data_IF_410139819926
#
_entry.id   IF_410139819926
#
_cell.length_a   1.000
_cell.length_b   1.000
_cell.length_c   1.000
_cell.angle_alpha   90.00
_cell.angle_beta   90.00
_cell.angle_gamma   90.00
#
_symmetry.space_group_name_H-M   'P 1'
#
loop_
_entity.id
_entity.type
_entity.pdbx_description
1 polymer ?
#
# COMPACT_ATOMS: atom_id res chain seq x y z
N UNK A 1 13.36 43.49 34.04
CA UNK A 1 12.76 42.36 33.97
C UNK A 1 12.71 41.29 32.90
N UNK A 2 14.33 40.59 33.11
CA UNK A 2 14.03 39.44 31.82
C UNK A 2 12.96 38.40 31.40
N UNK A 3 12.09 38.58 30.46
CA UNK A 3 11.40 37.39 29.99
C UNK A 3 12.17 36.60 29.91
N UNK A 4 12.31 35.18 30.48
CA UNK A 4 13.05 34.38 30.11
C UNK A 4 12.09 33.44 28.79
N UNK A 5 13.19 33.42 28.04
CA UNK A 5 12.82 32.97 27.06
C UNK A 5 12.81 31.65 27.13
N UNK A 6 11.55 30.98 27.01
CA UNK A 6 11.45 29.58 26.97
C UNK A 6 11.71 28.45 26.40
N UNK A 7 12.58 27.65 26.55
CA UNK A 7 13.02 26.55 26.24
C UNK A 7 11.98 25.70 25.01
N UNK A 8 12.52 25.85 23.58
CA UNK A 8 11.85 25.17 22.65
C UNK A 8 10.82 24.03 22.89
N UNK A 9 9.34 23.67 22.75
CA UNK A 9 8.84 22.12 23.29
C UNK A 9 9.34 20.94 23.02
N UNK A 10 9.75 20.01 24.01
CA UNK A 10 9.86 18.96 24.30
C UNK A 10 9.69 18.07 22.96
N UNK A 11 9.91 17.71 21.86
CA UNK A 11 9.69 17.02 20.50
C UNK A 11 9.49 15.46 21.16
N UNK A 12 9.98 15.35 21.80
CA UNK A 12 9.52 13.43 22.51
C UNK A 12 8.78 13.45 23.44
N UNK A 13 8.38 14.18 23.80
CA UNK A 13 7.18 14.47 25.15
C UNK A 13 5.74 14.61 24.05
N UNK A 14 6.17 15.58 23.38
CA UNK A 14 5.10 15.95 22.33
C UNK A 14 4.84 14.74 21.46
N UNK A 15 5.63 14.12 20.94
CA UNK A 15 5.53 12.65 20.53
C UNK A 15 4.68 11.35 21.46
N UNK A 16 5.22 11.34 22.57
CA UNK A 16 4.36 10.44 23.77
C UNK A 16 3.58 11.38 23.61
N UNK A 17 2.80 12.49 23.75
CA UNK A 17 1.43 12.49 24.10
C UNK A 17 0.20 12.52 22.81
N UNK A 18 1.13 12.89 21.21
CA UNK A 18 0.10 12.50 20.27
C UNK A 18 -0.19 11.29 20.13
N UNK A 19 0.80 10.16 20.15
CA UNK A 19 0.70 8.58 20.23
C UNK A 19 -0.41 8.41 21.40
N UNK A 20 -0.62 8.53 23.02
CA UNK A 20 -1.34 8.44 23.36
C UNK A 20 -2.67 8.74 23.91
N UNK A 21 -2.89 9.76 23.46
CA UNK A 21 -4.20 10.81 22.91
C UNK A 21 -4.77 9.82 21.75
N UNK A 22 -3.79 9.37 20.64
CA UNK A 22 -4.70 9.21 19.51
C UNK A 22 -4.58 7.48 20.08
N UNK A 23 -4.22 6.91 20.41
CA UNK A 23 -5.19 5.08 21.35
C UNK A 23 -6.10 5.55 22.09
N UNK A 24 -6.19 6.81 23.16
CA UNK A 24 -7.51 6.71 23.39
C UNK A 24 -8.65 7.62 22.87
N UNK A 25 -8.33 8.46 21.75
CA UNK A 25 -9.11 8.46 20.80
C UNK A 25 -9.72 7.10 19.61
N UNK A 26 -9.24 6.38 19.42
CA UNK A 26 -9.10 5.17 19.17
C UNK A 26 -10.18 4.03 19.85
N UNK A 27 -9.85 4.02 20.73
CA UNK A 27 -10.84 3.54 22.45
C UNK A 27 -12.44 4.26 22.39
N UNK A 28 -12.75 5.76 21.97
CA UNK A 28 -14.00 6.15 21.89
C UNK A 28 -13.75 7.06 22.94
N UNK A 29 -12.80 7.47 23.65
CA UNK A 29 -12.52 8.89 24.76
C UNK A 29 -12.85 10.11 23.63
N UNK A 30 -13.82 10.32 22.96
CA UNK A 30 -13.73 11.74 22.47
C UNK A 30 -14.52 12.54 23.33
N UNK A 31 -14.35 13.97 23.07
CA UNK A 31 -15.58 15.08 23.32
C UNK A 31 -16.14 15.55 22.43
N UNK A 32 -17.13 15.29 21.84
CA UNK A 32 -18.08 15.79 21.49
C UNK A 32 -17.93 17.59 21.04
N UNK A 33 -17.99 18.30 22.51
CA UNK A 33 -17.91 19.68 21.89
C UNK A 33 -16.62 20.00 21.38
N UNK A 34 -15.66 19.44 21.43
CA UNK A 34 -14.45 19.80 20.35
C UNK A 34 -14.75 19.22 18.76
N UNK A 35 -15.29 18.17 18.80
CA UNK A 35 -15.57 17.34 17.25
C UNK A 35 -16.40 18.40 16.34
N UNK A 36 -17.44 18.99 16.96
CA UNK A 36 -18.51 19.76 16.03
C UNK A 36 -17.26 21.26 15.46
N UNK A 37 -16.86 21.60 16.71
CA UNK A 37 -16.21 23.06 15.51
C UNK A 37 -15.02 22.56 14.76
N UNK A 38 -14.41 21.77 15.38
CA UNK A 38 -12.80 21.34 14.25
C UNK A 38 -13.46 20.58 13.08
N UNK A 39 -14.74 19.88 13.09
CA UNK A 39 -15.27 19.02 11.52
C UNK A 39 -15.40 20.68 10.90
N UNK A 40 -16.37 21.56 11.29
CA UNK A 40 -16.91 22.44 10.69
C UNK A 40 -15.19 23.42 10.06
N UNK A 41 -14.48 23.32 10.46
CA UNK A 41 -13.04 24.03 10.29
C UNK A 41 -12.71 23.00 9.06
N UNK A 42 -12.79 21.77 9.27
CA UNK A 42 -12.52 20.98 8.21
C UNK A 42 -13.09 21.24 6.80
N UNK A 43 -14.36 21.21 6.64
CA UNK A 43 -15.24 21.28 5.83
C UNK A 43 -15.23 22.75 5.65
N UNK A 44 -14.77 23.99 5.91
CA UNK A 44 -14.76 25.32 5.36
C UNK A 44 -13.41 25.32 4.64
N UNK A 45 -12.29 24.76 5.41
CA UNK A 45 -10.85 24.24 4.63
C UNK A 45 -11.26 24.20 3.40
N UNK A 46 -11.42 23.21 3.10
CA UNK A 46 -11.23 22.20 1.90
C UNK A 46 -11.69 22.94 0.61
N UNK A 47 -10.71 22.90 -0.35
CA UNK A 47 -10.42 23.34 -1.36
C UNK A 47 -9.87 25.21 -1.36
N UNK A 48 -9.60 25.46 -0.24
CA UNK A 48 -8.89 27.12 0.10
C UNK A 48 -7.77 27.01 0.91
N UNK A 49 -8.09 26.36 2.18
CA UNK A 49 -6.73 26.78 2.74
C UNK A 49 -6.34 25.80 3.99
N UNK A 50 -5.82 24.65 3.51
CA UNK A 50 -5.36 23.22 4.55
C UNK A 50 -4.80 23.59 5.29
N UNK A 51 -3.89 24.43 5.50
CA UNK A 51 -2.51 24.83 6.03
C UNK A 51 -3.22 25.28 7.37
N UNK A 52 -4.53 25.83 7.83
CA UNK A 52 -5.41 26.00 9.03
C UNK A 52 -5.24 24.79 9.87
N UNK A 53 -5.57 24.11 9.21
CA UNK A 53 -5.96 22.04 9.69
C UNK A 53 -4.68 22.18 10.30
N UNK A 54 -3.32 22.01 9.62
CA UNK A 54 -2.03 21.91 10.13
C UNK A 54 -1.82 22.58 11.33
N UNK A 55 -1.63 23.93 11.40
CA UNK A 55 -2.14 24.62 12.54
C UNK A 55 -2.46 24.80 13.91
N UNK A 56 -3.62 24.35 13.64
CA UNK A 56 -4.84 23.75 14.38
C UNK A 56 -4.29 22.74 15.19
N UNK A 57 -3.80 21.42 14.80
CA UNK A 57 -2.98 20.46 15.29
C UNK A 57 -1.87 20.31 16.05
N UNK A 58 -1.01 21.27 15.33
CA UNK A 58 0.43 22.03 16.02
C UNK A 58 -0.33 22.42 17.19
N UNK A 59 -1.14 23.20 17.54
CA UNK A 59 -1.49 24.42 18.56
C UNK A 59 -2.19 23.75 19.47
N UNK A 60 -3.08 22.27 19.46
CA UNK A 60 -3.57 21.83 20.30
C UNK A 60 -2.45 20.93 20.86
N UNK A 61 -1.66 20.65 19.96
CA UNK A 61 -0.50 19.56 20.45
C UNK A 61 0.70 20.16 21.73
N UNK A 62 0.87 21.29 21.07
CA UNK A 62 2.15 22.22 21.56
C UNK A 62 0.48 22.34 23.35
N UNK A 63 0.23 22.83 23.19
CA UNK A 63 -1.04 23.26 24.78
C UNK A 63 -0.66 22.01 25.71
N UNK A 64 -0.96 20.58 24.58
CA UNK A 64 -1.14 19.32 25.38
C UNK A 64 0.43 19.08 26.47
N UNK A 65 1.54 19.93 25.54
CA UNK A 65 2.72 19.82 26.33
C UNK A 65 3.04 20.47 27.62
N UNK A 66 2.46 21.85 26.57
CA UNK A 66 3.05 22.80 27.97
C UNK A 66 1.60 23.95 28.40
N UNK A 67 0.47 23.67 29.42
CA UNK A 67 -0.36 24.33 29.31
C UNK A 67 -0.20 25.43 29.41
N UNK A 68 0.74 26.71 29.37
CA UNK A 68 1.55 28.17 29.78
C UNK A 68 1.44 28.55 28.20
N UNK A 69 1.45 27.77 26.95
CA UNK A 69 2.11 28.56 25.99
C UNK A 69 0.99 29.58 25.19
N UNK A 70 1.19 30.66 24.27
CA UNK A 70 0.55 31.33 23.22
C UNK A 70 -0.22 29.82 22.09
N UNK A 71 -0.74 29.81 22.41
CA UNK A 71 -1.79 28.85 20.56
C UNK A 71 -1.84 29.64 20.00
N UNK A 72 -1.48 31.11 19.50
CA UNK A 72 -1.83 32.21 18.49
C UNK A 72 -0.12 31.86 17.88
N UNK A 73 0.95 31.60 19.76
CA UNK A 73 2.15 31.67 18.86
C UNK A 73 2.38 30.93 17.24
N UNK A 74 2.97 32.08 16.51
CA UNK A 74 3.53 30.53 15.06
C UNK A 74 5.31 30.96 14.97
N UNK A 75 6.15 31.76 16.16
CA UNK A 75 7.59 32.26 15.56
C UNK A 75 7.73 32.16 17.12
N UNK A 76 8.99 32.32 17.74
CA UNK A 76 9.48 32.54 19.26
C UNK A 76 9.67 33.89 19.46
N UNK A 77 9.78 34.59 18.56
CA UNK A 77 9.51 35.94 18.82
C UNK A 77 8.49 36.64 19.34
N UNK A 78 7.08 35.78 18.89
CA UNK A 78 5.97 36.54 19.28
C UNK A 78 5.52 36.78 20.77
N UNK A 79 6.39 36.83 21.65
CA UNK A 79 6.13 36.73 22.94
C UNK A 79 6.58 35.74 24.14
N UNK A 80 5.00 36.54 25.11
CA UNK A 80 5.45 35.61 26.02
C UNK A 80 4.43 34.06 25.98
N UNK A 81 5.18 32.53 26.41
CA UNK A 81 4.65 31.40 25.57
C UNK A 81 4.89 31.17 24.37
N UNK A 82 5.40 32.11 23.79
CA UNK A 82 5.33 31.53 22.36
C UNK A 82 6.55 30.17 22.11
N UNK A 83 6.63 30.16 20.75
CA UNK A 83 6.86 28.56 20.57
C UNK A 83 7.09 28.46 19.00
N UNK A 84 7.91 27.38 18.24
CA UNK A 84 7.85 27.36 17.28
C UNK A 84 6.89 26.82 16.60
N UNK A 85 5.87 27.06 16.32
CA UNK A 85 5.11 26.14 15.49
C UNK A 85 5.34 25.40 14.43
N UNK A 86 6.02 26.06 13.46
CA UNK A 86 6.73 24.99 13.24
C UNK A 86 7.95 23.95 13.32
N UNK A 87 8.87 24.28 13.90
CA UNK A 87 9.51 23.02 14.89
C UNK A 87 8.85 21.99 15.49
N UNK A 88 7.27 22.44 15.77
CA UNK A 88 6.26 21.42 16.25
C UNK A 88 6.28 20.43 15.80
N UNK A 89 5.55 21.63 14.37
CA UNK A 89 4.76 20.98 13.28
C UNK A 89 5.66 19.65 12.22
N UNK A 90 6.32 19.93 12.00
CA UNK A 90 7.27 19.55 10.95
C UNK A 90 8.09 18.27 11.68
N UNK A 91 8.36 18.72 12.75
CA UNK A 91 9.41 18.09 13.64
C UNK A 91 8.26 16.74 14.57
N UNK A 92 7.36 16.81 14.60
CA UNK A 92 6.46 16.23 15.40
C UNK A 92 5.08 15.55 14.53
N UNK A 93 4.50 16.67 14.37
CA UNK A 93 2.89 16.26 14.12
C UNK A 93 2.98 15.39 12.34
N UNK A 94 3.30 16.28 11.44
CA UNK A 94 3.84 15.63 10.65
C UNK A 94 3.75 14.35 10.16
N UNK A 95 5.38 14.34 10.07
CA UNK A 95 6.19 13.11 10.13
C UNK A 95 5.49 11.64 10.92
N UNK A 96 4.80 12.07 11.95
CA UNK A 96 3.87 10.42 13.03
C UNK A 96 2.34 10.99 12.30
N UNK A 97 2.14 11.69 11.37
CA UNK A 97 0.29 11.73 10.82
C UNK A 97 0.35 10.76 9.69
N UNK A 98 0.90 10.12 8.89
CA UNK A 98 0.69 9.19 8.27
C UNK A 98 0.52 7.45 9.21
N UNK A 99 0.98 7.40 9.94
CA UNK A 99 1.15 6.15 11.01
C UNK A 99 -0.09 6.30 11.97
N UNK A 100 -0.67 7.60 12.20
CA UNK A 100 -1.74 7.35 12.83
C UNK A 100 -3.14 7.87 11.95
N UNK A 101 -3.08 7.88 10.65
CA UNK A 101 -4.27 8.10 9.75
C UNK A 101 -4.49 9.36 10.09
N UNK A 102 -3.63 10.51 10.76
CA UNK A 102 -4.17 11.77 10.75
C UNK A 102 -4.16 12.54 9.21
N UNK A 103 -5.20 12.95 8.64
CA UNK A 103 -5.10 13.35 7.75
C UNK A 103 -4.88 15.26 7.82
N UNK A 104 -3.52 15.78 7.66
CA UNK A 104 -3.52 17.06 8.06
C UNK A 104 -4.26 18.29 6.99
N UNK A 105 -5.21 17.61 6.04
CA UNK A 105 -5.39 18.34 4.89
C UNK A 105 -4.04 18.64 3.73
N UNK A 106 -3.10 18.62 3.70
CA UNK A 106 -1.81 19.01 2.71
C UNK A 106 -1.14 17.78 3.44
N UNK A 107 -0.16 17.41 2.14
CA UNK A 107 0.91 16.04 1.89
C UNK A 107 2.64 16.69 2.53
N UNK A 108 2.71 17.88 2.07
CA UNK A 108 4.01 18.60 2.01
C UNK A 108 4.73 18.58 3.71
N UNK A 109 6.18 18.16 3.60
CA UNK A 109 6.38 18.23 4.95
C UNK A 109 6.95 19.11 5.85
N UNK A 110 6.17 20.37 4.66
CA UNK A 110 6.34 22.20 6.19
C UNK A 110 5.16 22.27 5.61
N UNK A 111 3.78 21.92 6.07
CA UNK A 111 2.85 22.97 5.98
C UNK A 111 2.72 24.58 6.44
N UNK A 112 3.21 24.74 7.59
CA UNK A 112 3.75 26.09 8.00
C UNK A 112 4.69 27.02 7.18
N UNK A 113 5.05 26.42 6.18
CA UNK A 113 6.39 26.99 5.22
C UNK A 113 6.09 27.58 4.07
N UNK A 114 4.42 28.18 4.61
CA UNK A 114 3.44 28.88 3.36
C UNK A 114 2.45 30.17 3.92
N UNK A 115 2.26 31.10 2.79
CA UNK A 115 1.38 32.39 3.65
C UNK A 115 0.21 31.78 4.29
N UNK A 116 -0.41 32.34 5.15
CA UNK A 116 -0.02 33.40 5.86
C UNK A 116 1.53 33.12 6.90
N UNK A 117 1.60 32.01 7.47
CA UNK A 117 2.24 31.63 8.57
C UNK A 117 3.99 32.40 8.39
N UNK A 118 4.55 31.89 7.09
CA UNK A 118 5.77 32.08 7.10
C UNK A 118 5.74 33.77 7.28
N UNK A 119 5.15 34.32 7.42
CA UNK A 119 5.34 35.90 7.62
C UNK A 119 5.20 36.32 8.70
N UNK A 120 3.72 35.93 9.42
CA UNK A 120 3.73 36.83 10.64
C UNK A 120 4.38 36.00 11.38
N UNK A 121 3.85 36.44 13.18
CA UNK A 121 5.23 35.81 14.28
C UNK A 121 3.98 35.55 15.16
N UNK A 122 2.65 35.91 15.18
CA UNK A 122 1.31 35.07 15.47
C UNK A 122 0.10 35.28 15.10
N UNK A 123 -1.05 34.06 15.00
CA UNK A 123 -1.99 34.48 13.93
C UNK A 123 -2.83 35.61 14.71
N UNK A 124 -3.28 36.29 14.39
CA UNK A 124 -4.68 36.96 13.82
C UNK A 124 -5.61 37.27 13.45
N UNK A 125 -6.90 37.75 13.90
CA UNK A 125 -7.96 37.43 12.46
C UNK A 125 -7.58 38.41 11.54
N UNK A 126 -6.83 39.79 11.76
CA UNK A 126 -6.51 40.52 10.11
C UNK A 126 -5.19 39.42 9.22
N UNK A 127 -4.91 38.22 10.25
CA UNK A 127 -3.65 37.78 8.93
C UNK A 127 -3.68 37.91 7.79
N UNK A 128 -2.93 37.98 6.85
CA UNK A 128 -2.97 38.26 5.44
C UNK A 128 -3.45 37.13 4.78
N UNK A 129 -4.84 36.89 4.36
CA UNK A 129 -5.50 35.51 3.67
C UNK A 129 -6.23 36.26 2.92
N UNK A 130 -6.93 35.40 2.00
CA UNK A 130 -7.41 36.04 0.53
C UNK A 130 -8.63 35.90 1.56
N UNK A 131 -9.84 37.02 0.74
CA UNK A 131 -11.30 37.23 0.99
C UNK A 131 -12.09 35.79 1.54
N UNK A 132 -12.02 35.01 0.81
CA UNK A 132 -12.90 33.74 0.39
C UNK A 132 -12.15 32.97 2.05
N UNK A 133 -11.01 33.31 2.58
CA UNK A 133 -10.28 32.06 3.34
C UNK A 133 -10.76 32.95 4.82
N UNK A 134 -11.35 34.04 4.45
CA UNK A 134 -11.66 35.38 6.09
C UNK A 134 -12.30 34.24 6.99
N UNK A 135 -13.54 33.38 6.48
CA UNK A 135 -14.49 32.55 7.58
C UNK A 135 -13.81 31.48 7.66
N UNK A 136 -12.59 30.80 7.27
CA UNK A 136 -11.93 29.51 7.59
C UNK A 136 -11.37 30.11 8.67
N UNK A 137 -10.66 30.98 8.58
CA UNK A 137 -9.28 31.80 9.34
C UNK A 137 -10.24 32.21 10.81
N UNK A 138 -11.29 32.97 10.83
CA UNK A 138 -12.48 33.25 11.97
C UNK A 138 -12.76 32.05 12.62
N UNK A 139 -13.02 30.72 11.46
CA UNK A 139 -13.06 29.64 13.04
C UNK A 139 -11.80 29.55 13.52
N UNK A 140 -10.68 29.06 13.01
CA UNK A 140 -9.72 28.57 13.30
C UNK A 140 -9.39 29.62 15.09
N UNK A 141 -9.27 30.79 14.42
CA UNK A 141 -9.55 32.15 15.65
C UNK A 141 -10.54 31.18 16.83
N UNK A 142 -11.24 31.25 16.55
CA UNK A 142 -12.45 30.44 17.49
C UNK A 142 -12.19 29.84 18.61
N UNK A 143 -11.24 28.61 17.80
CA UNK A 143 -10.98 27.53 18.73
C UNK A 143 -10.05 27.88 19.09
N UNK A 144 -8.92 28.40 18.80
CA UNK A 144 -7.70 28.85 19.26
C UNK A 144 -8.30 29.67 20.49
N UNK A 145 -8.94 30.57 20.52
CA UNK A 145 -9.21 31.35 21.56
C UNK A 145 -10.30 30.37 22.90
N UNK A 146 -10.94 29.26 22.52
CA UNK A 146 -11.29 28.68 23.56
C UNK A 146 -10.51 27.61 24.11
N UNK A 147 -9.29 27.25 22.88
CA UNK A 147 -8.04 26.55 23.55
C UNK A 147 -7.06 27.13 24.26
N UNK A 148 -6.93 28.57 23.86
CA UNK A 148 -5.95 29.28 24.95
C UNK A 148 -6.46 29.21 26.75
N UNK A 149 -7.42 29.04 26.40
CA UNK A 149 -8.73 29.58 28.00
C UNK A 149 -8.83 27.57 28.71
N UNK A 150 -8.18 26.78 28.18
CA UNK A 150 -8.45 25.84 27.91
C UNK A 150 -7.75 25.11 29.32
N UNK A 151 -7.37 24.29 30.18
CA UNK A 151 -7.00 23.36 31.28
C UNK A 151 -6.20 22.00 30.11
N UNK A 152 -5.24 22.27 30.97
CA UNK A 152 -4.07 20.37 30.07
C UNK A 152 -5.23 19.34 29.61
N UNK A 153 -6.57 18.92 30.47
CA UNK A 153 -7.43 17.67 30.54
C UNK A 153 -8.11 18.45 29.20
N UNK A 154 -8.41 19.56 28.80
CA UNK A 154 -9.35 19.90 27.96
C UNK A 154 -8.91 20.02 26.78
N UNK A 155 -7.16 20.51 26.77
CA UNK A 155 -6.74 20.71 25.58
C UNK A 155 -6.19 18.94 24.94
N UNK A 156 -6.24 18.08 26.16
CA UNK A 156 -5.85 16.55 25.18
C UNK A 156 -7.02 16.12 24.61
N UNK A 157 -8.48 16.34 25.64
CA UNK A 157 -10.06 16.07 24.67
C UNK A 157 -10.27 16.90 23.02
N UNK A 158 -9.34 18.29 22.90
CA UNK A 158 -9.05 18.67 21.64
C UNK A 158 -8.46 18.01 21.06
N UNK A 159 -7.26 17.28 21.48
CA UNK A 159 -6.30 16.65 20.67
C UNK A 159 -6.91 15.18 19.83
N UNK A 160 -7.68 14.64 21.08
CA UNK A 160 -8.26 13.47 20.97
C UNK A 160 -9.41 13.89 19.82
N UNK A 161 -10.03 14.70 19.31
CA UNK A 161 -11.12 14.69 18.99
C UNK A 161 -10.48 15.84 17.66
N UNK A 162 -9.59 16.14 17.45
CA UNK A 162 -8.52 16.16 16.26
C UNK A 162 -8.21 15.41 15.83
N UNK A 163 -7.80 14.66 16.52
CA UNK A 163 -7.14 13.42 15.81
C UNK A 163 -8.67 12.17 15.02
N UNK A 164 -10.00 12.43 15.85
CA UNK A 164 -10.86 11.50 15.27
C UNK A 164 -11.30 12.44 13.82
N UNK A 165 -11.52 13.74 14.20
CA UNK A 165 -12.42 14.27 12.80
C UNK A 165 -10.87 13.89 11.83
N UNK A 166 -9.39 14.01 12.02
CA UNK A 166 -9.03 13.81 11.00
C UNK A 166 -8.51 12.38 10.80
N UNK A 167 -8.83 11.32 10.66
CA UNK A 167 -8.66 9.99 10.69
C UNK A 167 -10.19 10.31 9.37
N UNK A 168 -11.45 10.77 9.91
CA UNK A 168 -12.42 10.54 9.11
C UNK A 168 -12.38 11.18 7.73
N UNK A 169 -11.63 12.03 7.52
CA UNK A 169 -10.85 12.70 6.39
C UNK A 169 -9.99 11.80 6.08
N UNK A 170 -9.07 10.99 6.18
CA UNK A 170 -8.02 9.73 5.56
C UNK A 170 -8.65 8.99 4.73
N UNK A 171 -7.91 8.29 3.40
CA UNK A 171 -8.29 8.16 2.38
C UNK A 171 -8.85 6.76 2.52
N UNK A 172 -8.70 5.80 4.07
CA UNK A 172 -8.93 4.83 4.46
C UNK A 172 -10.92 4.73 4.18
N UNK A 173 -11.30 5.71 4.38
CA UNK A 173 -12.50 5.94 4.51
C UNK A 173 -12.91 6.04 2.44
N UNK A 174 -12.40 7.04 2.05
CA UNK A 174 -12.19 7.42 0.53
C UNK A 174 -12.38 5.25 -0.35
N UNK A 175 -11.68 4.94 -0.12
CA UNK A 175 -11.73 3.09 -0.59
C UNK A 175 -12.88 2.79 0.46
N UNK A 176 -13.67 3.17 0.27
CA UNK A 176 -15.12 1.82 0.39
C UNK A 176 -14.83 0.90 -0.17
N UNK A 177 -13.69 -0.15 0.10
CA UNK A 177 -14.05 -1.38 0.43
C UNK A 177 -15.30 -1.73 -0.69
N UNK A 178 -14.62 -2.20 -1.93
CA UNK A 178 -15.21 -3.32 -2.83
C UNK A 178 -15.07 -4.65 -2.17
N UNK A 179 -15.79 -5.23 -1.52
CA UNK A 179 -16.20 -6.02 -0.23
C UNK A 179 -16.17 -7.15 -1.09
N UNK A 180 -14.59 -7.89 -2.01
CA UNK A 180 -14.65 -8.97 -2.39
C UNK A 180 -12.73 -9.94 -2.11
N UNK A 181 -12.48 -10.25 -0.72
CA UNK A 181 -10.97 -10.65 -0.61
C UNK A 181 -10.21 -9.47 -0.25
N UNK A 182 -9.94 -9.25 0.74
CA UNK A 182 -8.08 -8.63 1.52
C UNK A 182 -7.60 -9.45 1.46
N UNK A 183 -6.98 -10.84 0.60
CA UNK A 183 -6.20 -11.38 0.89
C UNK A 183 -4.83 -11.03 0.73
N UNK A 184 -4.03 -10.66 1.72
CA UNK A 184 -3.01 -10.33 1.61
C UNK A 184 -1.77 -11.23 0.56
N UNK A 185 -0.85 -10.75 -0.05
CA UNK A 185 0.08 -11.36 -1.16
C UNK A 185 0.81 -12.79 -0.03
N UNK A 186 1.20 -12.43 0.92
CA UNK A 186 1.92 -13.34 1.47
C UNK A 186 0.55 -14.33 1.79
N UNK A 187 -0.51 -14.54 2.35
CA UNK A 187 -1.98 -15.27 2.09
C UNK A 187 -1.83 -16.00 0.96
N UNK A 188 -1.79 -15.42 0.21
CA UNK A 188 -2.06 -15.77 -1.54
C UNK A 188 -0.93 -16.33 -1.75
N UNK A 189 0.22 -16.42 -1.38
CA UNK A 189 0.89 -17.38 -2.04
C UNK A 189 1.20 -18.72 -1.00
N UNK A 190 0.95 -18.76 0.14
CA UNK A 190 0.36 -19.58 1.25
C UNK A 190 -0.42 -20.38 0.58
N UNK A 191 -1.53 -20.19 0.22
CA UNK A 191 -2.71 -20.57 -0.42
C UNK A 191 -1.76 -21.50 -1.83
N UNK A 192 -1.43 -20.47 -2.73
CA UNK A 192 -0.93 -21.45 -3.74
C UNK A 192 -0.04 -22.69 -3.90
N UNK A 193 0.96 -21.96 -2.67
CA UNK A 193 1.94 -23.45 -2.33
C UNK A 193 0.95 -24.71 -1.14
N UNK A 194 -0.01 -24.90 -0.82
CA UNK A 194 -0.72 -25.32 0.24
C UNK A 194 -1.69 -26.47 -1.06
N UNK A 195 -2.01 -25.90 -2.44
CA UNK A 195 -2.84 -25.87 -2.98
C UNK A 195 -1.89 -27.08 -4.44
N UNK A 196 -0.66 -26.75 -4.53
CA UNK A 196 0.01 -27.35 -5.20
C UNK A 196 0.77 -28.74 -4.48
N UNK A 197 1.48 -27.97 -3.11
CA UNK A 197 1.88 -29.45 -2.40
C UNK A 197 1.08 -30.52 -1.82
N UNK A 198 -0.03 -30.19 -1.70
CA UNK A 198 -0.86 -30.95 -1.46
C UNK A 198 -1.49 -32.38 -2.33
N UNK A 199 -1.67 -31.86 -3.64
CA UNK A 199 -1.59 -32.84 -4.27
C UNK A 199 -1.87 -32.22 -5.73
N UNK A 200 -0.16 -32.24 -6.29
CA UNK A 200 0.01 -31.61 -8.29
C UNK A 200 -0.80 -31.84 -9.01
N UNK A 201 -1.49 -33.34 -9.32
CA UNK A 201 -2.41 -33.78 -10.34
C UNK A 201 -1.76 -33.75 -11.34
N UNK A 202 -0.63 -34.45 -11.31
CA UNK A 202 0.20 -34.39 -12.20
C UNK A 202 1.00 -33.11 -12.49
N UNK A 203 0.83 -31.77 -11.89
CA UNK A 203 1.30 -31.12 -12.54
C UNK A 203 -0.02 -29.69 -12.57
N UNK A 204 -0.89 -30.21 -13.29
CA UNK A 204 -1.99 -29.25 -13.77
C UNK A 204 -2.36 -28.40 -12.43
N UNK A 205 -2.35 -28.01 -10.89
CA UNK A 205 -2.69 -27.22 -10.70
C UNK A 205 -1.50 -26.25 -10.28
N UNK A 206 0.13 -26.34 -10.55
CA UNK A 206 0.91 -26.06 -11.12
C UNK A 206 0.62 -24.91 -11.98
N UNK A 207 0.09 -25.58 -13.44
CA UNK A 207 -0.05 -25.80 -14.49
C UNK A 207 -1.16 -24.44 -14.91
N UNK A 208 -1.99 -24.35 -13.90
CA UNK A 208 -3.24 -23.39 -14.06
C UNK A 208 -2.87 -22.40 -12.86
N UNK A 209 -2.02 -22.26 -12.15
CA UNK A 209 -1.27 -21.23 -11.18
C UNK A 209 -0.70 -20.30 -12.20
N UNK A 210 0.06 -21.33 -12.76
CA UNK A 210 0.82 -20.09 -13.63
C UNK A 210 0.06 -19.32 -14.76
N UNK A 211 -0.37 -20.20 -15.86
CA UNK A 211 -1.49 -19.28 -16.64
C UNK A 211 -2.23 -18.49 -16.15
N UNK A 212 -2.75 -18.66 -14.60
CA UNK A 212 -3.49 -17.36 -14.12
C UNK A 212 -2.47 -15.87 -13.83
N UNK A 213 -0.96 -16.43 -13.38
CA UNK A 213 0.13 -15.70 -13.40
C UNK A 213 -0.07 -14.79 -14.73
N UNK A 214 0.25 -15.68 -15.43
CA UNK A 214 0.08 -15.15 -17.08
C UNK A 214 -0.73 -14.46 -17.60
N UNK A 215 -2.29 -14.55 -17.38
CA UNK A 215 -3.52 -13.80 -17.92
C UNK A 215 -3.33 -12.57 -17.16
N UNK A 216 -3.00 -12.14 -16.01
CA UNK A 216 -2.56 -11.28 -15.39
C UNK A 216 -1.56 -10.08 -15.54
N UNK A 217 -0.68 -10.40 -16.35
CA UNK A 217 0.60 -10.35 -17.16
C UNK A 217 -0.11 -10.06 -18.42
N UNK A 218 -0.34 -10.95 -19.24
CA UNK A 218 -0.30 -10.43 -20.74
C UNK A 218 -1.92 -10.86 -21.51
N UNK A 219 -2.97 -10.91 -20.52
CA UNK A 219 -4.36 -11.23 -20.92
C UNK A 219 -4.66 -12.59 -21.38
N UNK A 220 -5.88 -13.11 -20.64
CA UNK A 220 -6.07 -14.02 -21.07
C UNK A 220 -5.97 -14.94 -22.67
N UNK A 221 -6.73 -13.69 -23.52
CA UNK A 221 -6.62 -14.32 -25.27
C UNK A 221 -4.99 -14.19 -25.47
N UNK A 222 -4.10 -14.53 -24.33
CA UNK A 222 -2.92 -14.74 -25.68
C UNK A 222 -2.15 -15.84 -24.97
N UNK A 223 -2.83 -16.47 -23.75
CA UNK A 223 -2.36 -17.22 -22.81
C UNK A 223 -2.57 -18.28 -22.99
N UNK A 224 -1.70 -19.19 -23.86
CA UNK A 224 -2.08 -21.10 -24.37
C UNK A 224 -1.64 -21.45 -23.11
N UNK A 225 -2.16 -22.84 -22.17
CA UNK A 225 -2.16 -23.37 -21.11
C UNK A 225 -2.55 -25.12 -22.03
N UNK A 226 -1.42 -25.93 -22.15
CA UNK A 226 -1.96 -27.54 -22.67
C UNK A 226 -2.79 -27.72 -21.35
N UNK A 227 -3.45 -28.79 -21.86
CA UNK A 227 -4.03 -30.16 -21.43
C UNK A 227 -2.67 -30.88 -20.82
N UNK A 228 -2.57 -31.47 -19.90
CA UNK A 228 -1.01 -31.93 -19.44
C UNK A 228 -0.88 -33.56 -20.37
N UNK A 229 -1.84 -33.89 -20.67
CA UNK A 229 -2.23 -34.97 -21.89
C UNK A 229 -1.94 -34.83 -23.71
N UNK A 230 -2.16 -33.18 -24.14
CA UNK A 230 -2.34 -33.29 -25.67
C UNK A 230 -1.08 -33.42 -26.28
N UNK A 231 -0.94 -34.31 -27.29
CA UNK A 231 0.14 -35.02 -28.10
C UNK A 231 0.54 -33.99 -29.14
N UNK A 232 -0.19 -33.02 -29.12
CA UNK A 232 0.03 -31.75 -30.26
C UNK A 232 1.66 -31.38 -30.35
N UNK A 233 2.49 -30.83 -31.08
CA UNK A 233 3.77 -31.02 -31.01
C UNK A 233 3.76 -29.21 -31.67
N UNK A 234 3.04 -28.35 -31.74
CA UNK A 234 2.92 -27.58 -32.09
C UNK A 234 3.56 -26.25 -30.62
N UNK A 235 3.45 -26.39 -29.85
CA UNK A 235 3.70 -25.54 -28.54
C UNK A 235 4.99 -25.72 -27.94
N UNK A 236 6.00 -24.77 -27.70
CA UNK A 236 7.10 -24.96 -27.00
C UNK A 236 6.64 -25.47 -25.40
N UNK A 237 6.37 -25.40 -24.34
CA UNK A 237 6.06 -25.58 -23.42
C UNK A 237 4.24 -25.38 -22.50
N UNK A 238 4.48 -25.87 -21.40
CA UNK A 238 3.37 -25.98 -20.94
C UNK A 238 2.36 -24.51 -20.78
N UNK A 239 2.79 -23.62 -20.32
CA UNK A 239 1.96 -22.42 -20.47
C UNK A 239 2.91 -21.75 -21.85
N UNK A 240 2.43 -20.75 -21.97
CA UNK A 240 2.96 -20.21 -23.27
C UNK A 240 1.92 -18.82 -23.67
N UNK A 241 2.72 -17.59 -23.90
CA UNK A 241 2.87 -16.65 -24.10
C UNK A 241 2.28 -15.95 -25.51
N UNK A 242 1.74 -15.75 -25.91
CA UNK A 242 1.46 -14.76 -27.67
C UNK A 242 2.26 -13.79 -27.79
N UNK A 243 3.02 -13.26 -29.14
CA UNK A 243 3.08 -11.95 -29.20
C UNK A 243 1.99 -11.09 -29.18
N UNK A 244 2.38 -9.94 -29.23
CA UNK A 244 1.17 -8.66 -28.37
C UNK A 244 0.95 -8.34 -30.02
N UNK A 245 1.81 -8.04 -31.22
CA UNK A 245 1.14 -8.26 -32.74
C UNK A 245 1.54 -8.93 -33.79
N UNK A 246 1.87 -10.30 -33.25
CA UNK A 246 1.99 -11.02 -34.72
C UNK A 246 1.71 -12.61 -34.03
N UNK A 247 2.42 -13.46 -35.13
CA UNK A 247 1.99 -15.01 -34.75
C UNK A 247 3.72 -15.05 -34.09
N UNK A 248 3.46 -16.20 -32.82
CA UNK A 248 4.34 -16.77 -32.78
C UNK A 248 4.13 -16.74 -31.20
N UNK A 249 5.63 -17.27 -30.38
CA UNK A 249 5.44 -17.01 -29.24
C UNK A 249 6.63 -15.83 -28.27
N UNK A 250 5.91 -15.44 -27.46
CA UNK A 250 6.71 -14.16 -26.84
C UNK A 250 8.00 -15.18 -25.51
N UNK A 251 6.91 -16.01 -24.66
CA UNK A 251 7.21 -16.31 -23.77
C UNK A 251 7.03 -17.88 -23.72
N UNK A 252 7.33 -19.15 -22.86
CA UNK A 252 7.08 -19.86 -22.88
C UNK A 252 7.54 -20.65 -21.36
N UNK A 253 6.71 -21.46 -20.56
CA UNK A 253 7.13 -21.40 -19.56
C UNK A 253 6.84 -23.12 -19.28
N UNK A 254 7.79 -23.69 -18.81
CA UNK A 254 7.91 -25.24 -18.29
C UNK A 254 7.64 -25.13 -16.46
N UNK A 255 6.51 -26.07 -16.22
CA UNK A 255 6.13 -25.79 -15.23
C UNK A 255 6.79 -27.72 -14.38
N UNK A 256 7.61 -27.83 -13.75
CA UNK A 256 8.21 -28.77 -12.59
C UNK A 256 7.50 -28.70 -11.64
N UNK A 257 7.01 -29.79 -10.81
CA UNK A 257 6.85 -30.34 -9.84
C UNK A 257 7.64 -31.47 -9.42
N UNK A 258 8.81 -31.60 -10.11
CA UNK A 258 10.07 -32.67 -9.86
C UNK A 258 11.25 -31.62 -9.74
N UNK A 259 12.28 -32.32 -9.29
CA UNK A 259 13.99 -31.38 -9.10
C UNK A 259 14.20 -31.71 -11.22
N UNK A 260 14.67 -30.45 -11.16
CA UNK A 260 14.83 -30.13 -12.89
C UNK A 260 16.43 -30.72 -12.87
N UNK A 261 16.44 -31.44 -14.32
CA UNK A 261 17.13 -32.27 -14.44
C UNK A 261 18.39 -31.10 -15.68
N UNK A 262 19.26 -31.47 -15.85
CA UNK A 262 19.91 -30.50 -16.75
C UNK A 262 19.85 -30.73 -18.51
N UNK A 263 19.13 -31.74 -18.46
CA UNK A 263 18.09 -32.30 -19.73
C UNK A 263 17.07 -31.30 -19.29
N UNK A 264 16.67 -31.28 -18.83
CA UNK A 264 14.76 -30.94 -18.43
C UNK A 264 15.22 -28.83 -19.49
N UNK A 265 16.32 -28.56 -18.38
CA UNK A 265 16.84 -26.77 -19.00
C UNK A 265 17.22 -26.92 -20.47
N UNK A 266 17.88 -27.78 -20.50
CA UNK A 266 18.81 -27.83 -22.32
C UNK A 266 17.61 -28.03 -23.32
N UNK A 267 16.85 -28.89 -22.74
CA UNK A 267 15.55 -29.32 -23.91
C UNK A 267 14.68 -28.10 -24.24
N UNK A 268 14.18 -27.62 -22.91
CA UNK A 268 13.45 -26.04 -23.04
C UNK A 268 13.73 -25.22 -23.88
N UNK A 269 15.59 -25.04 -23.66
CA UNK A 269 16.16 -23.90 -24.50
C UNK A 269 16.13 -24.38 -25.74
N UNK A 270 16.27 -25.68 -26.09
CA UNK A 270 16.01 -26.16 -27.58
C UNK A 270 15.13 -26.11 -28.57
N UNK A 271 13.88 -26.29 -27.55
CA UNK A 271 12.41 -26.28 -28.19
C UNK A 271 11.86 -24.71 -28.60
N UNK A 272 12.35 -23.64 -27.58
CA UNK A 272 12.30 -22.45 -27.33
C UNK A 272 12.75 -21.74 -28.73
N UNK A 273 14.40 -22.37 -29.09
CA UNK A 273 15.00 -21.65 -29.78
C UNK A 273 14.79 -22.34 -31.25
N UNK A 274 13.78 -23.38 -31.24
CA UNK A 274 13.50 -23.90 -32.48
C UNK A 274 11.64 -23.76 -32.74
N UNK A 275 11.43 -22.79 -32.14
CA UNK A 275 10.05 -22.30 -32.23
C UNK A 275 10.10 -20.46 -32.14
N UNK A 276 10.92 -19.54 -32.31
CA UNK A 276 11.13 -18.66 -32.48
C UNK A 276 10.95 -17.40 -31.17
N UNK A 277 11.20 -18.76 -29.76
CA UNK A 277 10.66 -17.65 -28.66
C UNK A 277 12.07 -17.13 -27.30
N UNK A 278 11.98 -15.83 -27.68
CA UNK A 278 13.15 -15.40 -26.97
C UNK A 278 12.95 -15.53 -25.70
N UNK A 279 12.26 -16.00 -24.78
CA UNK A 279 12.41 -16.03 -23.52
C UNK A 279 11.87 -17.27 -22.83
N UNK A 280 12.63 -18.46 -22.74
CA UNK A 280 12.49 -19.55 -21.82
C UNK A 280 12.23 -19.65 -20.43
N UNK A 281 11.30 -20.17 -20.07
CA UNK A 281 11.01 -20.05 -18.40
C UNK A 281 10.71 -21.53 -17.62
N UNK A 282 12.08 -21.64 -16.87
CA UNK A 282 11.34 -23.01 -16.03
C UNK A 282 10.87 -22.27 -14.77
N UNK A 283 9.69 -22.75 -14.43
CA UNK A 283 9.07 -23.24 -12.98
C UNK A 283 9.20 -24.13 -12.22
N UNK A 284 10.58 -24.47 -11.51
CA UNK A 284 11.05 -25.70 -10.90
C UNK A 284 10.92 -25.39 -8.91
N UNK A 285 9.75 -25.73 -8.60
CA UNK A 285 9.02 -25.39 -8.06
C UNK A 285 9.82 -26.66 -6.23
N UNK A 286 10.36 -27.62 -7.21
CA UNK A 286 11.16 -28.62 -6.39
C UNK A 286 12.49 -28.17 -6.71
N UNK A 287 13.12 -28.60 -5.73
CA UNK A 287 14.38 -28.01 -4.90
C UNK A 287 15.64 -27.89 -6.48
N UNK A 288 15.74 -26.36 -6.42
CA UNK A 288 16.40 -25.61 -7.08
C UNK A 288 17.78 -26.49 -7.91
N UNK A 289 18.20 -26.67 -9.20
CA UNK A 289 19.16 -27.14 -9.89
C UNK A 289 20.30 -26.41 -8.76
N UNK A 290 21.48 -27.25 -8.91
CA UNK A 290 23.00 -26.45 -8.40
C UNK A 290 23.31 -25.08 -9.38
N UNK A 291 23.91 -23.86 -8.85
CA UNK A 291 23.63 -22.76 -9.59
C UNK A 291 24.62 -22.75 -10.76
N UNK A 292 25.69 -23.75 -10.64
CA UNK A 292 26.61 -24.08 -11.81
C UNK A 292 25.83 -24.38 -13.09
N UNK A 293 25.11 -25.49 -12.49
CA UNK A 293 24.17 -26.32 -13.94
C UNK A 293 23.34 -24.90 -14.16
N UNK A 294 22.84 -23.81 -13.82
CA UNK A 294 22.16 -22.81 -13.85
C UNK A 294 23.30 -22.13 -15.06
N UNK A 295 23.69 -21.49 -14.55
CA UNK A 295 24.99 -21.06 -15.49
C UNK A 295 25.65 -21.01 -16.52
N UNK A 296 25.88 -22.45 -16.64
CA UNK A 296 25.94 -23.44 -18.06
C UNK A 296 24.46 -23.02 -18.95
N UNK A 297 23.52 -23.25 -18.25
CA UNK A 297 22.68 -23.40 -19.21
C UNK A 297 22.03 -22.04 -19.56
N UNK A 298 22.63 -21.04 -19.10
CA UNK A 298 22.00 -19.79 -19.19
C UNK A 298 22.93 -19.16 -20.43
N UNK A 299 24.32 -19.74 -20.31
CA UNK A 299 25.35 -19.27 -20.97
C UNK A 299 24.56 -20.01 -22.42
N UNK A 300 24.65 -21.42 -22.34
CA UNK A 300 24.39 -22.05 -23.64
C UNK A 300 23.27 -21.30 -24.17
N UNK A 301 21.78 -21.32 -23.67
CA UNK A 301 20.88 -20.45 -24.15
C UNK A 301 20.91 -19.27 -24.84
N UNK A 302 21.73 -18.38 -24.10
CA UNK A 302 22.26 -17.23 -24.92
C UNK A 302 23.11 -17.15 -26.09
N UNK A 303 23.87 -18.43 -26.17
CA UNK A 303 24.81 -18.45 -27.60
C UNK A 303 23.55 -18.49 -28.38
N UNK A 304 22.28 -19.19 -28.18
CA UNK A 304 21.11 -19.84 -28.85
C UNK A 304 20.21 -18.69 -29.46
N UNK A 305 20.18 -17.42 -28.86
CA UNK A 305 19.25 -16.47 -28.64
C UNK A 305 18.46 -16.89 -27.85
N UNK A 306 18.08 -17.50 -27.05
CA UNK A 306 17.10 -17.35 -26.36
C UNK A 306 17.82 -17.24 -24.60
N UNK A 307 16.99 -16.61 -24.19
CA UNK A 307 16.89 -16.24 -22.40
C UNK A 307 16.26 -17.13 -21.48
N UNK A 308 17.30 -17.74 -20.71
CA UNK A 308 16.47 -18.93 -19.58
C UNK A 308 16.72 -17.97 -18.15
N UNK A 309 15.30 -18.32 -17.80
CA UNK A 309 15.00 -17.80 -16.75
C UNK A 309 14.44 -19.39 -15.76
N UNK A 310 14.79 -18.92 -14.31
CA UNK A 310 14.52 -20.43 -13.40
C UNK A 310 14.07 -19.72 -12.11
N UNK A 311 12.49 -19.92 -12.19
CA UNK A 311 11.91 -19.55 -10.76
C UNK A 311 11.83 -21.02 -10.09
N UNK A 312 12.14 -20.65 -8.67
CA UNK A 312 12.43 -21.93 -7.71
C UNK A 312 11.23 -22.23 -6.74
N UNK A 313 10.80 -20.76 -5.97
CA UNK A 313 9.45 -20.16 -5.55
C UNK A 313 8.32 -19.71 -6.01
N UNK A 314 7.17 -19.86 -5.17
CA UNK A 314 6.06 -19.33 -5.42
C UNK A 314 6.16 -17.90 -5.46
N UNK A 315 6.15 -17.23 -4.61
CA UNK A 315 6.74 -16.20 -3.83
C UNK A 315 7.48 -14.78 -4.98
N UNK A 316 8.34 -15.88 -5.67
CA UNK A 316 9.17 -14.69 -6.56
C UNK A 316 8.82 -14.77 -7.99
N UNK A 317 7.73 -15.96 -8.43
CA UNK A 317 7.22 -15.68 -9.68
C UNK A 317 6.21 -15.16 -8.83
N UNK A 318 5.27 -14.97 -8.49
CA UNK A 318 4.07 -14.59 -8.00
C UNK A 318 4.36 -12.66 -8.56
N UNK A 319 5.57 -12.35 -6.92
CA UNK A 319 6.07 -10.88 -7.48
C UNK A 319 6.24 -10.52 -8.59
N UNK A 320 7.05 -11.23 -9.22
CA UNK A 320 7.68 -11.09 -10.79
C UNK A 320 6.51 -11.03 -12.09
N UNK A 321 5.10 -11.57 -11.99
CA UNK A 321 4.50 -11.51 -12.63
C UNK A 321 3.48 -10.20 -12.46
N UNK A 322 2.99 -9.92 -11.00
CA UNK A 322 2.13 -8.90 -10.43
C UNK A 322 3.15 -7.53 -11.54
N UNK A 323 4.41 -7.63 -11.29
CA UNK A 323 5.10 -6.53 -11.69
C UNK A 323 5.22 -6.21 -13.18
N UNK A 324 4.76 -7.32 -14.10
CA UNK A 324 4.75 -7.38 -15.43
C UNK A 324 3.59 -6.76 -16.08
N UNK A 325 3.17 -6.87 -14.84
CA UNK A 325 1.55 -6.30 -15.41
C UNK A 325 0.97 -5.13 -15.71
N UNK A 326 0.32 -4.64 -16.62
CA UNK A 326 0.18 -3.80 -17.30
C UNK A 326 -0.72 -2.52 -16.29
N UNK A 327 -1.44 -3.59 -15.05
CA UNK A 327 -2.06 -2.48 -14.21
C UNK A 327 -1.71 -2.28 -12.93
N UNK A 328 -1.87 -1.78 -11.87
CA UNK A 328 -1.04 -1.64 -10.59
C UNK A 328 -1.09 -2.95 -10.50
N UNK A 329 0.19 -3.17 -9.28
CA UNK A 329 0.23 -4.37 -8.25
C UNK A 329 -1.13 -4.76 -7.66
N UNK A 330 -1.94 -3.79 -6.84
CA UNK A 330 -2.90 -4.29 -6.03
C UNK A 330 -3.78 -4.65 -6.76
N UNK A 331 -4.09 -3.73 -8.05
CA UNK A 331 -5.52 -4.57 -8.49
C UNK A 331 -4.87 -5.86 -9.44
N UNK A 332 -4.07 -5.92 -10.15
CA UNK A 332 -3.23 -7.56 -10.37
C UNK A 332 -3.56 -8.37 -9.49
N UNK A 333 -3.10 -7.89 -8.44
CA UNK A 333 -2.94 -9.33 -6.65
C UNK A 333 -4.56 -9.61 -6.83
N UNK A 334 -5.48 -8.54 -6.73
CA UNK A 334 -7.26 -8.68 -6.53
C UNK A 334 -7.60 -9.60 -7.29
N UNK A 335 -7.18 -9.27 -8.74
CA UNK A 335 -7.95 -10.95 -9.63
C UNK A 335 -7.20 -12.06 -10.06
N UNK A 336 -5.96 -12.35 -8.93
CA UNK A 336 -5.45 -13.41 -9.26
C UNK A 336 -6.42 -14.12 -8.61
N UNK A 337 -6.85 -14.78 -7.24
CA UNK A 337 -8.32 -15.27 -6.71
C UNK A 337 -8.96 -16.11 -8.03
N UNK A 338 -9.56 -15.30 -8.54
CA UNK A 338 -10.68 -15.68 -9.71
C UNK A 338 -9.93 -16.10 -11.03
N UNK A 339 -8.82 -15.81 -11.09
CA UNK A 339 -8.19 -16.03 -12.43
C UNK A 339 -7.54 -17.48 -11.82
N UNK A 340 -7.28 -17.52 -11.01
CA UNK A 340 -6.37 -18.99 -10.65
C UNK A 340 -7.35 -20.31 -10.48
N UNK A 341 -8.98 -19.75 -9.91
CA UNK A 341 -9.77 -20.32 -9.98
C UNK A 341 -10.36 -21.19 -11.27
N UNK A 342 -10.39 -19.99 -11.90
CA UNK A 342 -10.79 -20.71 -13.59
C UNK A 342 -9.76 -21.18 -14.41
N UNK A 343 -8.58 -20.93 -14.40
CA UNK A 343 -7.67 -21.78 -14.89
C UNK A 343 -7.95 -23.60 -14.29
N UNK A 344 -7.78 -23.73 -12.98
CA UNK A 344 -8.43 -24.62 -11.97
C UNK A 344 -9.23 -25.69 -12.63
N UNK A 345 -10.22 -25.04 -13.56
CA UNK A 345 -11.49 -25.44 -14.06
C UNK A 345 -10.81 -25.70 -15.02
N UNK A 346 -10.44 -24.96 -15.93
CA UNK A 346 -10.14 -25.44 -17.20
C UNK A 346 -9.21 -26.33 -17.43
N UNK A 347 -8.62 -26.55 -16.91
CA UNK A 347 -7.16 -27.87 -16.48
C UNK A 347 -7.69 -29.28 -15.84
N UNK A 348 -8.99 -28.73 -15.87
CA UNK A 348 -9.82 -29.82 -15.72
C UNK A 348 -9.29 -30.93 -14.41
N UNK A 349 -8.97 -29.92 -13.08
CA UNK A 349 -8.66 -30.25 -11.66
C UNK A 349 -9.79 -31.29 -10.88
N UNK A 350 -9.40 -32.07 -9.94
CA UNK A 350 -10.71 -32.45 -9.24
C UNK A 350 -11.07 -31.42 -8.56
N UNK A 351 -13.22 -31.94 -7.79
CA UNK A 351 -13.46 -30.96 -7.42
C UNK A 351 -13.19 -31.17 -5.74
N UNK A 352 -12.40 -31.54 -5.74
CA UNK A 352 -11.73 -31.34 -4.32
C UNK A 352 -10.37 -30.02 -4.15
N UNK A 353 -9.39 -30.03 -4.81
CA UNK A 353 -8.67 -29.15 -5.25
C UNK A 353 -9.44 -27.40 -5.30
N UNK A 354 -10.87 -27.65 -5.97
CA UNK A 354 -11.36 -26.44 -6.31
C UNK A 354 -12.12 -26.04 -4.68
N UNK A 355 -12.93 -26.88 -3.91
CA UNK A 355 -12.85 -26.99 -2.76
C UNK A 355 -11.89 -26.08 -1.85
N UNK A 356 -10.72 -26.83 -1.86
CA UNK A 356 -9.47 -26.75 -0.60
C UNK A 356 -9.11 -25.05 -1.54
N UNK A 357 -8.88 -24.93 -2.86
CA UNK A 357 -8.86 -23.39 -3.10
C UNK A 357 -9.66 -22.44 -2.15
N UNK A 358 -10.92 -22.19 -2.74
CA UNK A 358 -12.12 -21.68 -2.06
C UNK A 358 -11.68 -21.36 -0.07
N UNK A 359 -11.86 -22.26 0.01
CA UNK A 359 -11.44 -22.85 1.56
C UNK A 359 -10.58 -22.13 2.08
N UNK A 360 -8.93 -22.14 1.27
CA UNK A 360 -7.34 -21.53 1.79
C UNK A 360 -7.72 -19.87 1.47
N UNK A 361 -8.75 -19.53 0.18
CA UNK A 361 -9.15 -18.19 0.50
C UNK A 361 -10.20 -17.75 1.66
N UNK A 362 -10.76 -18.54 2.34
CA UNK A 362 -11.45 -18.17 3.11
C UNK A 362 -13.08 -17.46 2.67
N UNK A 363 -13.41 -18.33 0.98
CA UNK A 363 -14.37 -18.63 0.98
C UNK A 363 -15.32 -20.13 1.24
N UNK A 364 -15.76 -19.39 2.12
CA UNK A 364 -16.95 -20.92 2.49
C UNK A 364 -18.15 -20.97 1.77
N UNK A 365 -18.17 -22.32 1.10
CA UNK A 365 -19.54 -22.54 0.12
C UNK A 365 -20.50 -21.81 1.33
N UNK A 366 -21.01 -20.93 0.83
CA UNK A 366 -22.98 -20.41 1.07
C UNK A 366 -23.75 -21.41 0.04
N UNK A 367 -23.73 -22.60 0.55
CA UNK A 367 -24.73 -23.49 -0.66
C UNK A 367 -26.33 -22.91 0.41
N UNK A 368 -26.81 -22.31 -0.28
CA UNK A 368 -28.27 -22.01 -0.15
C UNK A 368 -29.30 -23.01 -1.61
#
# INVERSE_FOLDING_TARGET
>A
MMVAVKADIDKRLARGVLYEEAAKAAAGHIDPTWVKPIEQLSEAATGKSLTHIAFLGTAVLAKCVDPSIDVFAVKKSAGPGAYSARGLCHGVLVPNAPELDINLGVSGREPLNNQPYFRIERLTREAPVRSTTRGVLNLLCDILDRLQDSSEEQARQALRAFIDVRRRHGTRYSRSIDDRLSISLGDLTNAVETLVEQNSEGGRRAQAVVAALMDVFAGQERVDARRVNDPSRTIPADVNVRRAGGEGWERAFEVRDKPVSREDLYVLASKCAGSDVDEAVMVAIAPSPPIKLLEEAKAWSADRGVTLTVFSDWSSLIEQSLHWSPSSTLAAASQLPARIEQRLIDAEVSEEALTLWRALLGQSDQEG
#
